data_IF_240887607152
#
_entry.id   IF_240887607152
#
_cell.length_a   1.000
_cell.length_b   1.000
_cell.length_c   1.000
_cell.angle_alpha   90.00
_cell.angle_beta   90.00
_cell.angle_gamma   90.00
#
_symmetry.space_group_name_H-M   'P 1'
#
loop_
_entity.id
_entity.type
_entity.pdbx_description
1 polymer ?
#
# COMPACT_ATOMS: atom_id res chain seq x y z
N UNK A 1 -25.91 -13.55 24.75
CA UNK A 1 -25.00 -12.89 23.75
C UNK A 1 -23.55 -12.97 24.18
N UNK A 2 -22.94 -13.14 25.23
CA UNK A 2 -21.50 -13.93 25.67
C UNK A 2 -20.95 -14.87 25.14
N UNK A 3 -21.44 -15.73 25.05
CA UNK A 3 -21.11 -16.82 24.34
C UNK A 3 -20.95 -17.09 22.61
N UNK A 4 -22.12 -16.09 22.19
CA UNK A 4 -21.91 -16.22 20.98
C UNK A 4 -20.73 -14.99 20.25
N UNK A 5 -20.86 -13.96 21.04
CA UNK A 5 -19.42 -13.04 21.32
C UNK A 5 -17.96 -13.68 21.04
N UNK A 6 -17.85 -14.23 21.50
CA UNK A 6 -17.27 -15.08 22.55
C UNK A 6 -16.41 -16.45 20.94
N UNK A 7 -17.81 -16.99 20.51
CA UNK A 7 -17.19 -17.45 19.16
C UNK A 7 -16.86 -17.07 18.13
N UNK A 8 -17.60 -15.98 17.70
CA UNK A 8 -16.71 -15.10 16.60
C UNK A 8 -15.96 -14.53 17.02
N UNK A 9 -15.20 -13.55 17.89
CA UNK A 9 -13.81 -13.09 18.21
C UNK A 9 -13.36 -14.58 17.55
N UNK A 10 -13.11 -15.74 18.51
CA UNK A 10 -12.17 -16.57 18.38
C UNK A 10 -12.29 -16.86 16.93
N UNK A 11 -13.26 -17.31 15.73
CA UNK A 11 -13.43 -17.44 14.93
C UNK A 11 -12.64 -16.25 14.08
N UNK A 12 -12.74 -15.08 14.20
CA UNK A 12 -12.59 -14.40 13.50
C UNK A 12 -10.39 -14.46 13.42
N UNK A 13 -10.09 -14.65 15.07
CA UNK A 13 -8.49 -14.70 14.89
C UNK A 13 -8.05 -15.93 14.48
N UNK A 14 -8.93 -16.87 14.25
CA UNK A 14 -8.19 -18.31 13.36
C UNK A 14 -8.41 -17.95 12.33
N UNK A 15 -9.38 -17.49 11.23
CA UNK A 15 -9.34 -16.78 10.21
C UNK A 15 -8.16 -15.73 9.81
N UNK A 16 -7.45 -15.01 10.74
CA UNK A 16 -6.58 -13.76 10.59
C UNK A 16 -5.33 -14.49 10.53
N UNK A 17 -5.05 -15.48 11.59
CA UNK A 17 -3.68 -16.55 11.75
C UNK A 17 -3.50 -17.17 10.46
N UNK A 18 -4.74 -17.63 9.73
CA UNK A 18 -4.68 -18.37 8.29
C UNK A 18 -4.59 -17.58 7.43
N UNK A 19 -4.95 -16.59 7.13
CA UNK A 19 -4.80 -15.49 6.34
C UNK A 19 -3.43 -14.85 6.08
N UNK A 20 -2.33 -15.15 7.34
CA UNK A 20 -0.95 -14.94 6.94
C UNK A 20 -0.60 -15.68 6.36
N UNK A 21 -0.75 -17.05 6.03
CA UNK A 21 -0.22 -18.54 5.50
C UNK A 21 0.19 -17.79 3.96
N UNK A 22 -0.30 -16.96 3.11
CA UNK A 22 -0.50 -17.01 1.92
C UNK A 22 0.94 -15.82 1.71
N UNK A 23 1.04 -15.04 2.76
CA UNK A 23 2.12 -13.81 3.32
C UNK A 23 3.68 -14.50 3.01
N UNK A 24 3.43 -15.96 4.26
CA UNK A 24 4.41 -16.34 5.04
C UNK A 24 4.82 -17.24 3.91
N UNK A 25 4.33 -17.71 2.81
CA UNK A 25 4.66 -18.63 1.96
C UNK A 25 5.42 -17.73 0.99
N UNK A 26 5.63 -16.40 0.54
CA UNK A 26 5.84 -15.59 -0.52
C UNK A 26 7.00 -15.00 0.64
N UNK A 27 7.14 -14.96 1.36
CA UNK A 27 8.54 -14.51 2.40
C UNK A 27 9.31 -15.85 2.12
N UNK A 28 8.78 -16.83 1.71
CA UNK A 28 9.66 -17.93 1.55
C UNK A 28 10.08 -18.33 0.06
N UNK A 29 9.41 -17.59 -0.40
CA UNK A 29 9.67 -18.01 -2.23
C UNK A 29 10.59 -16.73 -2.75
N UNK A 30 11.83 -17.38 -3.41
CA UNK A 30 12.96 -16.55 -4.07
C UNK A 30 11.96 -16.19 -5.24
N UNK A 31 11.53 -14.92 -4.91
CA UNK A 31 10.58 -13.76 -6.35
C UNK A 31 11.31 -13.03 -6.70
N UNK A 32 11.47 -12.26 -7.89
CA UNK A 32 12.46 -11.04 -8.23
C UNK A 32 11.10 -9.94 -7.26
N UNK A 33 12.19 -9.03 -7.19
CA UNK A 33 11.59 -7.60 -5.85
C UNK A 33 10.46 -7.25 -6.38
N UNK A 34 10.79 -6.65 -8.00
CA UNK A 34 8.93 -6.63 -8.34
C UNK A 34 7.83 -7.42 -8.57
N UNK A 35 8.11 -8.41 -8.92
CA UNK A 35 7.28 -9.95 -8.60
C UNK A 35 6.66 -10.01 -7.35
N UNK A 36 7.61 -9.57 -6.30
CA UNK A 36 7.47 -9.96 -4.79
C UNK A 36 6.31 -9.05 -4.18
N UNK A 37 6.38 -7.61 -4.80
CA UNK A 37 5.98 -6.24 -4.22
C UNK A 37 4.15 -6.77 -5.24
N UNK A 38 4.21 -7.21 -6.28
CA UNK A 38 2.88 -7.32 -6.61
C UNK A 38 2.06 -8.73 -5.96
N UNK A 39 2.65 -9.71 -6.48
CA UNK A 39 2.12 -10.90 -5.13
C UNK A 39 1.80 -10.11 -4.20
N UNK A 40 2.60 -9.59 -3.15
CA UNK A 40 2.59 -9.14 -1.18
C UNK A 40 0.92 -8.33 -1.37
N UNK A 41 0.43 -7.67 -2.76
CA UNK A 41 -0.41 -6.97 -2.45
C UNK A 41 -1.82 -7.91 -2.44
N UNK A 42 -1.44 -8.68 -3.55
CA UNK A 42 -3.02 -9.90 -4.04
C UNK A 42 -3.08 -10.68 -2.66
N UNK A 43 -1.80 -11.63 -1.56
CA UNK A 43 -1.33 -12.33 -1.26
C UNK A 43 -1.76 -11.66 0.32
N UNK A 44 -1.93 -10.41 0.77
CA UNK A 44 -2.19 -9.46 1.68
C UNK A 44 -3.74 -9.59 1.88
N UNK A 45 -4.16 -9.74 0.46
CA UNK A 45 -5.42 -9.28 0.33
C UNK A 45 -6.77 -10.26 1.56
N UNK A 46 -6.65 -11.14 1.83
CA UNK A 46 -7.92 -11.87 2.87
C UNK A 46 -7.07 -11.73 4.55
N UNK A 47 -5.63 -11.15 4.42
CA UNK A 47 -5.78 -10.62 5.90
C UNK A 47 -5.94 -9.64 6.36
N UNK A 48 -6.00 -8.45 5.18
CA UNK A 48 -6.37 -6.75 5.82
C UNK A 48 -7.98 -6.96 5.47
N UNK A 49 -8.88 -8.30 4.89
CA UNK A 49 -9.89 -8.17 4.72
C UNK A 49 -10.40 -8.13 6.36
N UNK A 50 -10.24 -9.35 6.04
CA UNK A 50 -10.48 -9.84 8.00
C UNK A 50 -10.23 -9.28 9.10
N UNK A 51 -8.86 -8.65 9.02
CA UNK A 51 -8.77 -7.03 10.32
C UNK A 51 -9.57 -5.88 10.07
N UNK A 52 -9.75 -5.54 8.72
CA UNK A 52 -11.01 -4.53 8.45
C UNK A 52 -12.12 -4.81 8.80
N UNK A 53 -12.16 -5.93 8.36
CA UNK A 53 -14.00 -6.38 9.61
C UNK A 53 -13.94 -6.49 10.53
N UNK A 54 -12.99 -6.80 11.51
CA UNK A 54 -12.45 -6.44 12.34
C UNK A 54 -12.85 -5.23 13.28
N UNK A 55 -12.34 -4.31 13.06
CA UNK A 55 -12.24 -2.72 12.81
C UNK A 55 -13.73 -2.47 13.18
N UNK A 56 -14.23 -2.78 11.44
CA UNK A 56 -15.75 -2.32 11.81
C UNK A 56 -16.65 -3.06 12.80
N UNK A 57 -16.67 -4.17 13.24
CA UNK A 57 -17.16 -4.65 13.88
C UNK A 57 -17.30 -3.68 15.51
N UNK A 58 -15.70 -3.86 15.46
CA UNK A 58 -15.50 -2.64 17.10
C UNK A 58 -16.03 -1.34 16.95
N UNK A 59 -16.04 -1.17 15.52
CA UNK A 59 -16.80 0.75 15.77
C UNK A 59 -17.79 0.94 16.13
N UNK A 60 -18.86 -0.73 15.66
CA UNK A 60 -20.02 -0.78 15.48
C UNK A 60 -20.92 -1.15 16.71
N UNK A 61 -20.02 -1.79 17.55
CA UNK A 61 -20.05 -2.23 19.11
C UNK A 61 -19.88 -0.89 20.31
N UNK A 62 -18.43 0.19 19.74
CA UNK A 62 -18.63 1.35 20.49
C UNK A 62 -19.73 2.12 20.28
N UNK A 63 -20.29 2.09 18.87
CA UNK A 63 -21.27 3.56 18.71
C UNK A 63 -22.84 2.41 19.06
N UNK A 64 -22.90 1.15 19.50
CA UNK A 64 -24.41 0.93 20.07
C UNK A 64 -24.11 1.03 21.67
N UNK A 65 -22.73 0.90 22.54
CA UNK A 65 -22.43 1.07 23.54
C UNK A 65 -22.81 2.47 23.84
N UNK A 66 -22.57 3.45 23.13
CA UNK A 66 -22.95 5.15 22.89
C UNK A 66 -23.94 5.38 22.89
N UNK A 67 -24.63 4.21 22.10
CA UNK A 67 -26.28 5.09 21.71
C UNK A 67 -27.03 4.72 22.74
N UNK A 68 -27.06 3.54 23.32
CA UNK A 68 -27.61 2.90 24.75
C UNK A 68 -27.29 4.11 25.45
N UNK A 69 -26.03 4.40 26.29
CA UNK A 69 -26.07 5.12 26.93
C UNK A 69 -26.37 6.43 27.06
N UNK A 70 -26.76 6.87 26.08
CA UNK A 70 -27.14 8.56 25.55
C UNK A 70 -28.35 8.31 26.10
N UNK A 71 -29.08 7.16 25.45
CA UNK A 71 -31.09 6.48 25.93
C UNK A 71 -30.93 6.79 27.34
N UNK A 72 -29.93 6.22 28.03
CA UNK A 72 -30.09 5.94 29.87
C UNK A 72 -29.57 7.14 30.32
N UNK A 73 -28.94 8.15 30.17
CA UNK A 73 -28.19 8.94 30.87
C UNK A 73 -28.38 10.34 30.12
N UNK A 74 -28.86 10.99 29.51
CA UNK A 74 -29.54 12.43 28.87
C UNK A 74 -28.15 13.19 28.67
N UNK A 75 -27.97 13.62 27.12
CA UNK A 75 -26.88 13.86 25.74
C UNK A 75 -25.07 13.35 26.51
N UNK A 76 -25.12 12.71 25.71
CA UNK A 76 -23.30 12.43 25.49
C UNK A 76 -22.89 13.33 24.72
N UNK A 77 -21.41 14.09 24.53
CA UNK A 77 -21.46 15.17 23.74
C UNK A 77 -20.90 14.47 22.65
N UNK A 78 -21.03 15.63 21.49
CA UNK A 78 -20.44 15.09 20.28
C UNK A 78 -18.80 14.60 20.07
N UNK A 79 -18.15 15.19 21.11
CA UNK A 79 -16.84 14.53 21.31
C UNK A 79 -16.40 12.83 21.43
N UNK A 80 -17.87 12.27 22.07
CA UNK A 80 -17.74 11.00 22.00
C UNK A 80 -18.61 9.63 20.95
N UNK A 81 -18.66 10.52 19.69
CA UNK A 81 -19.13 10.06 18.07
C UNK A 81 -17.93 9.68 17.60
N UNK A 82 -16.60 10.81 18.09
CA UNK A 82 -15.65 10.88 17.06
C UNK A 82 -14.89 9.91 17.35
N UNK A 83 -14.74 8.97 18.19
CA UNK A 83 -13.86 7.93 18.74
C UNK A 83 -14.34 6.81 17.29
N UNK A 84 -15.34 6.47 17.93
CA UNK A 84 -15.45 5.31 17.07
C UNK A 84 -15.60 5.30 14.97
N UNK A 85 -16.54 6.86 15.18
CA UNK A 85 -16.44 7.37 13.99
C UNK A 85 -14.93 7.04 12.69
N UNK A 86 -13.76 7.53 13.94
CA UNK A 86 -12.60 7.09 13.03
C UNK A 86 -12.09 6.42 13.43
N UNK A 87 -12.65 4.99 13.98
CA UNK A 87 -12.08 4.00 14.10
C UNK A 87 -12.71 2.80 12.82
N UNK A 88 -14.02 3.54 12.48
CA UNK A 88 -14.96 2.94 11.17
C UNK A 88 -14.19 3.46 9.82
N UNK A 89 -13.76 5.01 10.05
CA UNK A 89 -12.89 5.39 8.91
C UNK A 89 -11.48 4.51 8.50
N UNK A 90 -10.89 4.53 9.49
CA UNK A 90 -9.60 2.98 9.37
C UNK A 90 -9.63 2.47 8.91
N UNK A 91 -11.02 1.26 9.32
CA UNK A 91 -11.41 0.20 8.76
C UNK A 91 -11.90 0.26 7.06
N UNK A 92 -12.61 1.16 6.65
CA UNK A 92 -13.30 1.34 5.46
C UNK A 92 -12.35 1.92 4.32
N UNK A 93 -10.61 2.95 5.22
CA UNK A 93 -9.86 3.32 4.32
C UNK A 93 -8.68 2.35 4.42
N UNK A 94 -8.91 1.40 5.38
CA UNK A 94 -8.06 -0.33 5.09
C UNK A 94 -8.50 -1.15 3.84
N UNK A 95 -10.06 -1.21 3.59
CA UNK A 95 -10.34 -1.81 2.47
C UNK A 95 -9.99 -1.28 1.61
N UNK A 96 -10.48 -0.07 1.53
CA UNK A 96 -10.21 0.98 0.29
C UNK A 96 -8.75 0.74 -0.15
N UNK A 97 -7.64 0.72 0.47
CA UNK A 97 -6.63 0.95 -0.08
C UNK A 97 -5.77 -0.61 -0.33
N UNK A 98 -5.98 -1.59 0.13
CA UNK A 98 -5.26 -2.77 0.74
C UNK A 98 -6.42 -4.35 0.19
N UNK A 99 -7.31 -3.86 -0.36
CA UNK A 99 -8.31 -4.83 -1.13
C UNK A 99 -9.13 -4.28 -2.26
N UNK A 100 -9.76 -3.18 -1.98
CA UNK A 100 -10.26 -2.63 -3.37
C UNK A 100 -9.53 -1.99 -4.41
N UNK A 101 -8.42 -1.47 -4.05
CA UNK A 101 -7.10 -0.65 -4.85
C UNK A 101 -6.36 -1.86 -6.05
N UNK A 102 -6.11 -3.37 -4.91
CA UNK A 102 -5.19 -4.48 -5.72
C UNK A 102 -6.53 -4.77 -6.51
N UNK A 103 -7.41 -5.22 -6.11
CA UNK A 103 -8.17 -5.79 -7.47
C UNK A 103 -8.74 -5.37 -8.50
N UNK A 104 -8.86 -3.63 -8.35
CA UNK A 104 -8.88 -2.88 -9.52
C UNK A 104 -8.19 -2.71 -10.55
N UNK A 105 -6.76 -3.38 -9.90
CA UNK A 105 -5.34 -3.45 -10.79
C UNK A 105 -5.31 -4.80 -11.30
N UNK A 106 -6.41 -6.05 -11.18
CA UNK A 106 -6.41 -7.07 -11.88
C UNK A 106 -6.13 -6.80 -13.39
N UNK A 107 -7.39 -6.26 -13.90
CA UNK A 107 -6.93 -6.18 -15.48
C UNK A 107 -5.90 -5.11 -16.02
N UNK A 108 -4.95 -4.59 -15.14
CA UNK A 108 -3.67 -3.78 -16.05
C UNK A 108 -2.58 -5.28 -15.71
N UNK A 109 -3.04 -5.99 -14.54
CA UNK A 109 -1.89 -7.15 -14.91
C UNK A 109 -0.79 -7.52 -15.70
N UNK A 110 -2.06 -7.66 -17.41
CA UNK A 110 -1.40 -8.15 -18.50
C UNK A 110 -1.14 -6.80 -19.34
N UNK A 111 -1.82 -6.01 -19.01
CA UNK A 111 -1.15 -4.36 -19.47
C UNK A 111 -1.30 -3.25 -18.83
N UNK A 112 0.06 -2.90 -17.91
CA UNK A 112 0.49 -1.89 -16.92
C UNK A 112 0.08 -0.61 -17.34
N UNK A 113 -0.35 0.19 -16.78
CA UNK A 113 0.26 1.68 -17.32
C UNK A 113 1.43 1.97 -17.89
N UNK A 114 1.69 3.16 -18.07
CA UNK A 114 3.18 3.80 -18.87
C UNK A 114 3.34 4.96 -18.34
N UNK A 115 4.31 5.14 -17.89
CA UNK A 115 4.92 6.78 -18.10
C UNK A 115 5.96 6.77 -18.34
N UNK A 116 6.33 8.02 -18.73
CA UNK A 116 8.31 8.33 -19.12
C UNK A 116 8.53 9.43 -18.45
N UNK A 117 9.21 9.70 -17.57
CA UNK A 117 9.59 10.23 -16.91
C UNK A 117 11.38 11.19 -17.27
N UNK A 118 11.45 12.13 -17.39
CA UNK A 118 12.34 13.22 -17.02
C UNK A 118 13.26 13.63 -15.87
N UNK A 119 14.42 14.04 -16.34
CA UNK A 119 14.81 14.74 -15.17
C UNK A 119 14.86 13.79 -13.75
N UNK A 120 15.52 12.68 -14.08
CA UNK A 120 14.90 11.39 -12.77
C UNK A 120 16.02 11.46 -11.74
N UNK A 121 15.20 11.44 -10.42
CA UNK A 121 16.01 11.35 -9.29
C UNK A 121 15.77 10.32 -8.81
N UNK A 122 16.83 9.83 -7.57
CA UNK A 122 16.65 8.73 -6.73
C UNK A 122 16.71 9.00 -5.75
N UNK A 123 15.86 8.74 -4.84
CA UNK A 123 15.90 9.20 -3.24
C UNK A 123 15.83 7.83 -2.63
N UNK A 124 16.69 7.50 -1.31
CA UNK A 124 17.38 6.13 -0.21
C UNK A 124 16.52 7.10 1.03
N UNK A 125 15.78 7.15 1.55
CA UNK A 125 15.24 7.37 2.51
C UNK A 125 15.60 6.52 4.12
N UNK A 126 16.30 6.32 4.64
CA UNK A 126 16.66 5.35 5.64
C UNK A 126 15.93 5.69 7.03
N UNK A 127 15.74 6.50 7.22
CA UNK A 127 14.74 7.23 8.43
C UNK A 127 13.76 6.00 9.56
N UNK A 128 13.76 5.11 9.70
CA UNK A 128 12.81 4.30 9.94
C UNK A 128 13.60 2.55 10.24
N UNK A 129 12.89 1.92 10.20
CA UNK A 129 12.84 0.70 10.05
C UNK A 129 12.57 -0.01 8.57
N UNK A 130 12.37 0.58 8.01
CA UNK A 130 12.02 0.01 6.52
C UNK A 130 12.91 1.23 5.20
N UNK A 131 14.11 1.08 4.93
CA UNK A 131 14.56 1.87 3.72
C UNK A 131 13.24 2.16 2.49
N UNK A 132 13.14 3.58 2.29
CA UNK A 132 11.93 3.92 1.39
C UNK A 132 12.91 4.11 -0.07
N UNK A 133 13.01 3.90 -0.63
CA UNK A 133 13.41 3.57 -2.15
C UNK A 133 12.68 4.32 -3.33
N UNK A 134 12.98 5.59 -3.81
CA UNK A 134 11.85 6.30 -4.66
C UNK A 134 13.12 6.71 -6.01
N UNK A 135 11.68 6.62 -6.96
CA UNK A 135 12.67 6.86 -8.11
C UNK A 135 11.17 8.42 -8.29
N UNK A 136 11.98 9.73 -8.50
CA UNK A 136 11.14 11.13 -9.11
C UNK A 136 11.35 11.06 -10.17
N UNK A 137 10.90 12.02 -11.17
CA UNK A 137 10.60 13.08 -11.97
C UNK A 137 10.00 13.58 -13.03
N UNK A 138 10.20 14.14 -13.88
CA UNK A 138 9.04 14.83 -14.73
C UNK A 138 8.14 13.98 -15.32
N UNK A 139 7.13 14.46 -15.98
CA UNK A 139 5.69 13.46 -16.73
C UNK A 139 5.68 14.26 -17.63
N UNK A 140 5.57 13.36 -19.14
CA UNK A 140 4.96 14.06 -20.00
C UNK A 140 3.92 15.54 -20.02
N UNK A 141 3.72 16.08 -18.63
CA UNK A 141 2.63 17.16 -18.55
C UNK A 141 3.80 18.24 -17.93
N UNK A 142 4.76 17.75 -17.42
CA UNK A 142 5.72 18.64 -16.46
C UNK A 142 5.44 18.63 -15.05
N UNK A 143 4.78 17.30 -14.45
CA UNK A 143 4.31 17.36 -13.06
C UNK A 143 5.70 16.02 -12.57
N UNK A 144 5.55 16.83 -11.34
CA UNK A 144 6.68 15.71 -10.56
C UNK A 144 5.90 14.47 -10.03
N UNK A 145 6.18 13.41 -10.31
CA UNK A 145 5.45 12.30 -10.36
C UNK A 145 6.86 11.48 -9.52
N UNK A 146 6.46 10.00 -8.37
CA UNK A 146 7.11 9.37 -7.80
C UNK A 146 6.81 7.98 -7.77
N UNK A 147 7.42 7.23 -7.50
CA UNK A 147 7.35 5.42 -7.50
C UNK A 147 8.31 4.78 -6.41
N UNK A 148 7.55 3.61 -5.93
CA UNK A 148 8.54 3.15 -4.87
C UNK A 148 9.15 2.33 -5.84
N UNK A 149 10.49 1.75 -5.91
CA UNK A 149 11.35 1.16 -6.44
C UNK A 149 12.41 0.36 -5.59
N UNK A 150 12.45 -0.91 -6.36
CA UNK A 150 12.94 -1.95 -5.09
C UNK A 150 14.61 -1.47 -5.14
N UNK A 151 15.48 -2.06 -4.36
CA UNK A 151 17.23 -2.12 -4.36
C UNK A 151 18.03 -2.01 -5.46
N UNK A 152 17.48 -3.35 -6.08
CA UNK A 152 18.43 -3.14 -7.71
C UNK A 152 18.50 -2.47 -8.37
N UNK A 153 16.97 -2.26 -9.16
CA UNK A 153 16.62 -0.85 -9.79
C UNK A 153 17.09 0.84 -8.79
N UNK A 154 17.09 0.64 -7.96
CA UNK A 154 17.77 1.73 -7.35
C UNK A 154 19.38 1.88 -7.67
N UNK A 155 20.21 1.09 -7.09
CA UNK A 155 21.25 0.41 -7.72
C UNK A 155 21.80 0.98 -9.16
N UNK A 156 21.00 0.42 -9.51
CA UNK A 156 21.22 0.13 -11.07
C UNK A 156 20.92 1.62 -11.51
N UNK A 157 20.01 2.62 -11.55
CA UNK A 157 19.51 4.23 -11.89
C UNK A 157 20.82 4.75 -11.33
N UNK A 158 21.53 4.59 -9.90
CA UNK A 158 22.18 5.64 -8.91
C UNK A 158 24.05 5.35 -10.22
N UNK A 159 24.19 4.17 -10.24
CA UNK A 159 25.02 4.33 -11.24
C UNK A 159 25.15 5.18 -12.39
N UNK A 160 24.07 4.60 -13.23
CA UNK A 160 23.84 5.39 -14.18
C UNK A 160 23.54 7.10 -14.16
N UNK A 161 23.16 7.57 -13.29
CA UNK A 161 22.99 8.99 -12.47
C UNK A 161 24.37 9.49 -12.26
N UNK A 162 25.02 8.63 -11.73
CA UNK A 162 26.27 9.09 -11.43
C UNK A 162 27.37 8.85 -12.77
N UNK A 163 27.11 7.86 -13.88
CA UNK A 163 28.00 8.18 -15.34
C UNK A 163 27.73 9.32 -16.20
N UNK A 164 26.44 9.57 -15.99
CA UNK A 164 25.75 10.42 -16.66
C UNK A 164 25.77 12.04 -16.72
N UNK A 165 26.53 12.39 -14.97
CA UNK A 165 26.88 13.37 -14.27
C UNK A 165 28.04 14.09 -14.55
N UNK A 166 28.89 12.67 -14.81
CA UNK A 166 30.45 13.15 -15.21
C UNK A 166 30.77 13.45 -16.76
N UNK A 167 29.75 13.10 -17.71
CA UNK A 167 29.96 13.16 -18.89
C UNK A 167 29.92 14.78 -19.30
N UNK A 168 30.39 15.38 -20.14
CA UNK A 168 30.41 16.88 -20.85
C UNK A 168 28.91 16.94 -22.12
N UNK A 169 28.26 17.86 -21.35
CA UNK A 169 26.81 17.99 -21.58
C UNK A 169 26.04 17.81 -21.16
N UNK A 170 24.68 18.30 -21.53
CA UNK A 170 23.33 18.35 -20.90
C UNK A 170 22.78 16.69 -21.08
N UNK A 171 23.36 15.67 -20.35
CA UNK A 171 23.27 14.51 -20.66
C UNK A 171 22.17 14.12 -19.20
N UNK A 172 21.03 13.75 -19.48
CA UNK A 172 20.00 13.45 -18.35
C UNK A 172 19.80 11.96 -18.36
N UNK A 173 19.49 11.72 -17.17
CA UNK A 173 18.38 10.37 -16.76
C UNK A 173 17.28 9.85 -17.08
N UNK A 174 16.84 9.40 -18.08
CA UNK A 174 15.27 9.39 -17.86
C UNK A 174 14.78 7.80 -17.53
N UNK A 175 13.51 7.32 -17.19
CA UNK A 175 12.80 6.28 -17.20
C UNK A 175 11.67 5.78 -17.57
N UNK A 176 11.45 4.90 -18.38
CA UNK A 176 10.26 4.40 -18.58
C UNK A 176 9.65 3.00 -17.41
N UNK A 177 8.68 3.98 -17.05
CA UNK A 177 7.85 3.35 -15.95
C UNK A 177 6.56 2.38 -15.99
N UNK A 178 6.47 1.17 -15.96
CA UNK A 178 5.53 0.18 -15.92
C UNK A 178 4.73 0.25 -14.66
N UNK A 179 3.55 0.47 -14.47
CA UNK A 179 2.76 0.67 -12.93
C UNK A 179 1.63 0.25 -13.09
N UNK A 180 1.04 -0.72 -11.81
CA UNK A 180 -0.54 -0.68 -11.67
C UNK A 180 -1.16 0.83 -11.32
N UNK A 181 -2.35 0.82 -11.97
CA UNK A 181 -2.45 2.68 -12.33
C UNK A 181 -3.30 2.49 -10.66
N UNK A 182 -4.14 1.98 -10.48
CA UNK A 182 -4.38 1.91 -8.50
C UNK A 182 -4.27 2.32 -7.53
N UNK A 183 -3.20 0.78 -7.58
CA UNK A 183 -2.14 0.70 -5.85
C UNK A 183 -0.67 1.46 -6.57
N UNK A 184 -0.36 2.47 -7.64
CA UNK A 184 0.49 2.47 -8.08
C UNK A 184 2.09 1.41 -7.60
N UNK A 185 1.29 -0.12 -7.70
CA UNK A 185 2.90 -0.75 -7.90
C UNK A 185 3.73 -1.03 -8.89
N UNK A 186 5.00 -0.75 -8.84
CA UNK A 186 5.82 -0.62 -10.14
C UNK A 186 5.65 -2.38 -10.87
N UNK A 187 5.92 -2.47 -11.65
CA UNK A 187 5.63 -3.46 -12.39
C UNK A 187 7.07 -4.07 -13.44
N UNK A 188 7.60 -3.15 -13.94
CA UNK A 188 8.88 -2.75 -14.63
C UNK A 188 9.00 -0.83 -14.84
N UNK A 189 10.97 -0.96 -14.51
CA UNK A 189 11.53 0.21 -14.43
C UNK A 189 12.20 0.10 -15.90
N UNK A 190 12.45 0.82 -16.86
CA UNK A 190 13.99 0.95 -17.79
C UNK A 190 14.59 2.35 -17.89
N UNK A 191 15.41 1.96 -17.28
CA UNK A 191 16.21 3.39 -16.78
C UNK A 191 17.59 3.80 -18.18
N UNK A 192 17.65 4.93 -18.83
CA UNK A 192 18.51 5.37 -19.60
C UNK A 192 19.39 6.82 -19.55
N UNK A 193 19.98 6.82 -20.81
CA UNK A 193 20.57 8.22 -20.07
C UNK A 193 20.36 8.83 -21.85
N UNK A 194 19.75 10.13 -22.28
CA UNK A 194 19.41 10.98 -22.83
C UNK A 194 20.70 12.12 -23.24
#
# INVERSE_FOLDING_TARGET
>A
MKNRLQKVTMAMCVISVVSIIPMFVLSLMRTGSIQRAVLSNYFSIPFFAVCSAGILILAGILLYIWHKAGQENGSFGILSLLVPAGIALTGICLIYLKVITPLQDLPYLDQPSETHLENVTFAYNNMGDSPTIQISGEDAQGEEVYFSIDKETYEEGEALYQETSRLPGNHMVVADVSYLPHSGTVVGVDIRSK
#
